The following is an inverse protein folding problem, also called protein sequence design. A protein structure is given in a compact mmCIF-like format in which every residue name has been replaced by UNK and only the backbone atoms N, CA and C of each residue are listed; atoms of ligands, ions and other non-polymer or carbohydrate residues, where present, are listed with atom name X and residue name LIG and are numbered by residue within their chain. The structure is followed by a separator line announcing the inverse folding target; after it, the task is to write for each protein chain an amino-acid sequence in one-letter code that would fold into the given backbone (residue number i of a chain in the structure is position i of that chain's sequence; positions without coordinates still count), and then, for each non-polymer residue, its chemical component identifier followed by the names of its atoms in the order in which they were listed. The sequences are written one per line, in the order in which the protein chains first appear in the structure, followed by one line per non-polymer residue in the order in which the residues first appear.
data_IF_036708476632
#
_entry.id   IF_036708476632
#
_cell.length_a   1.000
_cell.length_b   1.000
_cell.length_c   1.000
_cell.angle_alpha   90.00
_cell.angle_beta   90.00
_cell.angle_gamma   90.00
#
_symmetry.space_group_name_H-M   'P 1'
#
loop_
_entity.id
_entity.type
_entity.pdbx_description
1 polymer ?
#
# COMPACT_ATOMS: atom_id res chain seq x y z
N UNK A 1 17.44 -6.41 -1.38
CA UNK A 1 16.20 -7.26 -1.10
C UNK A 1 16.33 -8.39 -0.14
N UNK A 2 16.00 -8.57 1.05
CA UNK A 2 15.86 -10.18 1.70
C UNK A 2 15.58 -11.02 1.28
N UNK A 3 16.29 -12.02 1.66
CA UNK A 3 16.05 -13.79 1.42
C UNK A 3 14.19 -14.06 1.19
N UNK A 4 14.14 -13.70 2.62
CA UNK A 4 12.66 -13.84 3.00
C UNK A 4 11.78 -12.89 2.66
N UNK A 5 11.81 -11.63 3.37
CA UNK A 5 11.02 -10.44 3.41
C UNK A 5 12.20 -9.71 1.79
N UNK A 6 10.76 -9.09 1.14
CA UNK A 6 10.94 -7.86 0.29
C UNK A 6 10.43 -6.85 0.73
N UNK A 7 9.95 -5.83 -0.14
CA UNK A 7 9.45 -4.57 0.10
C UNK A 7 8.28 -4.31 0.89
N UNK A 8 7.62 -5.17 0.83
CA UNK A 8 6.30 -5.46 1.63
C UNK A 8 5.51 -6.80 2.33
N UNK A 9 7.06 -7.39 3.31
CA UNK A 9 6.62 -8.30 4.26
C UNK A 9 7.45 -9.76 3.76
N UNK A 10 6.85 -10.68 4.16
CA UNK A 10 7.36 -11.96 3.58
C UNK A 10 5.87 -12.40 2.99
N UNK A 11 5.96 -12.52 2.08
CA UNK A 11 4.73 -12.90 0.55
C UNK A 11 5.11 -14.61 0.21
N UNK A 12 4.13 -15.34 -0.52
CA UNK A 12 4.20 -16.30 -0.98
C UNK A 12 2.76 -17.06 -1.50
N UNK A 13 2.56 -18.37 -2.48
CA UNK A 13 1.26 -18.88 -2.40
C UNK A 13 1.41 -19.57 -1.46
N UNK A 14 0.20 -19.67 -0.51
CA UNK A 14 -0.03 -20.10 0.39
C UNK A 14 0.05 -21.69 1.18
N UNK A 15 0.70 -22.17 1.88
CA UNK A 15 1.09 -23.69 1.67
C UNK A 15 1.32 -24.27 1.01
N UNK A 16 1.95 -23.47 0.54
CA UNK A 16 3.13 -23.76 -0.69
C UNK A 16 4.65 -23.62 -0.93
N UNK A 17 4.92 -21.64 -0.41
CA UNK A 17 6.06 -20.98 -0.20
C UNK A 17 5.78 -20.51 1.11
N UNK A 18 4.81 -19.91 1.59
CA UNK A 18 4.47 -19.31 2.74
C UNK A 18 3.45 -20.42 4.02
N UNK A 19 4.30 -21.25 4.39
CA UNK A 19 3.53 -22.66 4.88
C UNK A 19 3.51 -22.55 6.22
N UNK A 20 2.54 -23.46 6.79
CA UNK A 20 2.57 -23.07 8.71
C UNK A 20 3.99 -23.17 9.39
N UNK A 21 4.72 -23.79 9.25
CA UNK A 21 5.87 -23.97 9.70
C UNK A 21 7.06 -22.32 9.39
N UNK A 22 6.90 -22.20 8.48
CA UNK A 22 7.60 -21.08 8.23
C UNK A 22 6.94 -19.76 8.76
N UNK A 23 5.82 -19.44 8.59
CA UNK A 23 4.73 -18.81 9.67
C UNK A 23 5.34 -18.55 11.12
N UNK A 24 5.61 -20.06 11.57
CA UNK A 24 5.64 -20.44 13.17
C UNK A 24 7.09 -19.42 13.37
N UNK A 25 8.16 -19.86 12.30
CA UNK A 25 9.33 -19.56 12.95
C UNK A 25 9.73 -17.98 12.55
N UNK A 26 9.26 -17.51 11.34
CA UNK A 26 9.05 -16.35 11.63
C UNK A 26 8.59 -15.68 12.72
N UNK A 27 7.38 -15.73 13.53
CA UNK A 27 6.77 -16.14 14.73
C UNK A 27 8.00 -15.60 15.71
N UNK A 28 8.79 -16.91 15.97
CA UNK A 28 9.29 -17.21 16.96
C UNK A 28 10.81 -15.89 16.97
N UNK A 29 11.20 -15.98 15.69
CA UNK A 29 12.39 -14.81 15.51
C UNK A 29 11.80 -13.81 15.81
N UNK A 30 10.89 -13.35 15.09
CA UNK A 30 10.32 -11.88 15.15
C UNK A 30 10.26 -11.41 17.10
N UNK A 31 9.64 -12.28 17.86
CA UNK A 31 9.71 -12.14 18.99
C UNK A 31 11.41 -12.03 19.52
N UNK A 32 11.88 -13.34 19.44
CA UNK A 32 13.04 -13.11 19.78
C UNK A 32 14.26 -11.82 19.45
N UNK A 33 13.80 -11.29 18.37
CA UNK A 33 14.67 -10.03 18.37
C UNK A 33 13.71 -9.00 18.76
N UNK A 34 12.94 -8.69 19.18
CA UNK A 34 12.37 -8.18 20.10
C UNK A 34 12.45 -8.30 21.44
N UNK A 35 12.60 -9.23 22.12
CA UNK A 35 13.36 -9.40 23.34
C UNK A 35 14.63 -9.15 23.35
N UNK A 36 14.38 -8.17 24.78
CA UNK A 36 16.05 -7.34 25.18
C UNK A 36 15.93 -7.43 27.07
N UNK A 37 16.55 -6.88 27.16
CA UNK A 37 16.68 -6.33 28.96
C UNK A 37 15.80 -5.59 29.31
N UNK A 38 14.75 -4.67 28.19
CA UNK A 38 13.83 -3.61 29.00
C UNK A 38 12.12 -4.63 28.54
N UNK A 39 12.39 -5.76 27.68
CA UNK A 39 11.21 -6.03 27.10
C UNK A 39 11.55 -7.76 27.38
N UNK A 40 11.25 -8.34 28.63
CA UNK A 40 11.20 -9.91 28.45
C UNK A 40 10.22 -10.45 27.60
N UNK A 41 8.42 -9.71 27.73
CA UNK A 41 7.26 -10.95 27.25
C UNK A 41 6.33 -9.78 26.21
N UNK A 42 7.29 -9.48 25.29
CA UNK A 42 6.51 -8.37 24.72
C UNK A 42 5.08 -8.72 23.97
N UNK A 43 4.29 -7.92 23.59
CA UNK A 43 3.21 -7.81 23.29
C UNK A 43 3.11 -7.27 21.51
N UNK A 44 2.94 -8.33 20.87
CA UNK A 44 2.47 -8.53 19.66
C UNK A 44 0.90 -8.56 19.62
N UNK A 45 0.07 -7.56 18.60
CA UNK A 45 -1.12 -7.68 17.74
C UNK A 45 -0.64 -8.06 16.41
N UNK A 46 -2.09 -9.34 16.18
CA UNK A 46 -1.91 -9.74 15.10
C UNK A 46 -3.76 -9.57 14.42
N UNK A 47 -3.67 -8.83 13.24
CA UNK A 47 -3.98 -8.47 11.83
C UNK A 47 -4.24 -9.19 10.88
N UNK A 48 -5.27 -9.62 10.07
CA UNK A 48 -5.04 -10.36 9.09
C UNK A 48 -6.91 -9.55 7.80
N UNK A 49 -6.06 -10.11 6.65
CA UNK A 49 -7.25 -9.91 5.91
C UNK A 49 -8.34 -10.86 5.94
N UNK A 50 -9.76 -11.45 4.80
CA UNK A 50 -10.26 -12.05 4.39
C UNK A 50 -9.72 -13.37 3.78
N UNK A 51 -8.39 -13.58 3.79
CA UNK A 51 -8.28 -14.83 2.50
C UNK A 51 -8.29 -15.84 3.78
N UNK A 52 -8.82 -17.22 3.04
CA UNK A 52 -8.74 -18.25 3.62
C UNK A 52 -7.34 -19.07 4.44
N UNK A 53 -6.50 -19.05 3.92
CA UNK A 53 -5.08 -19.03 4.61
C UNK A 53 -4.71 -18.61 5.68
N UNK A 54 -5.70 -17.06 5.88
CA UNK A 54 -5.45 -16.62 7.29
C UNK A 54 -5.69 -16.96 8.58
N UNK A 55 -6.69 -17.86 8.90
CA UNK A 55 -6.49 -18.22 9.66
C UNK A 55 -5.42 -19.46 10.05
N UNK A 56 -4.99 -20.21 9.34
CA UNK A 56 -3.51 -21.24 9.44
C UNK A 56 -2.77 -20.49 9.89
N UNK A 57 -2.78 -19.32 9.20
CA UNK A 57 -0.92 -18.56 9.24
C UNK A 57 -1.77 -18.07 10.61
N UNK A 58 -2.49 -17.41 11.44
CA UNK A 58 -2.58 -16.76 12.60
C UNK A 58 -2.39 -17.67 13.67
N UNK A 59 -2.87 -18.69 13.23
CA UNK A 59 -2.50 -20.12 14.53
C UNK A 59 -1.13 -20.62 14.26
N UNK A 60 -0.22 -20.61 13.37
CA UNK A 60 0.87 -20.94 12.97
C UNK A 60 1.62 -19.79 13.73
N UNK A 61 1.55 -18.05 13.64
CA UNK A 61 2.18 -17.33 14.08
C UNK A 61 2.10 -17.26 15.82
N UNK A 62 0.57 -17.39 16.36
CA UNK A 62 0.46 -17.54 17.54
C UNK A 62 0.92 -18.68 18.21
N UNK A 63 1.12 -20.08 17.73
CA UNK A 63 2.04 -20.94 17.98
C UNK A 63 3.51 -20.82 18.18
N UNK A 64 3.77 -20.04 17.45
CA UNK A 64 5.27 -19.13 17.36
C UNK A 64 5.95 -18.52 18.25
N UNK A 65 5.23 -16.94 18.39
CA UNK A 65 5.13 -16.09 19.45
C UNK A 65 5.13 -16.81 21.09
N UNK A 66 3.84 -17.46 20.90
CA UNK A 66 4.02 -17.59 22.83
C UNK A 66 5.11 -18.94 23.06
N UNK A 67 5.53 -19.62 22.01
CA UNK A 67 6.40 -20.61 22.32
C UNK A 67 7.83 -20.07 22.84
N UNK A 68 7.89 -19.13 22.52
CA UNK A 68 9.24 -18.21 22.89
C UNK A 68 8.73 -17.15 23.98
N UNK A 69 7.54 -16.76 24.69
CA UNK A 69 7.29 -16.00 25.68
C UNK A 69 6.53 -14.72 25.14
N UNK A 70 6.70 -14.49 23.75
CA UNK A 70 5.65 -13.24 23.56
C UNK A 70 3.97 -13.36 23.65
N UNK A 71 3.20 -12.47 24.24
CA UNK A 71 1.96 -12.53 24.25
C UNK A 71 1.25 -11.76 22.80
N UNK A 72 0.13 -12.24 22.74
CA UNK A 72 -0.52 -12.01 21.54
C UNK A 72 -1.67 -11.46 21.87
N UNK A 73 -2.34 -10.23 21.50
CA UNK A 73 -3.20 -9.88 20.89
C UNK A 73 -3.97 -9.96 19.48
N UNK A 74 -5.08 -10.64 19.22
CA UNK A 74 -5.91 -10.91 18.12
C UNK A 74 -6.81 -9.65 17.64
N UNK A 75 -6.76 -9.05 16.72
CA UNK A 75 -7.21 -7.79 15.95
C UNK A 75 -8.81 -8.32 15.00
N UNK A 76 -8.26 -10.07 14.92
CA UNK A 76 -9.45 -10.51 13.51
C UNK A 76 -8.90 -9.82 12.23
N UNK A 77 -9.88 -9.98 11.46
CA UNK A 77 -9.88 -8.94 10.07
C UNK A 77 -9.76 -7.28 10.21
N UNK A 78 -9.14 -7.03 9.91
CA UNK A 78 -9.06 -5.29 10.03
C UNK A 78 -7.96 -4.64 8.99
N UNK A 79 -8.27 -3.80 8.46
CA UNK A 79 -7.25 -2.93 7.83
C UNK A 79 -5.56 -3.13 7.96
N UNK A 80 -4.52 -3.21 7.04
CA UNK A 80 -3.79 -2.96 7.57
C UNK A 80 -2.80 -1.61 8.28
N UNK A 81 -3.75 -0.53 7.80
CA UNK A 81 -3.26 0.31 8.74
C UNK A 81 -4.06 0.64 10.25
N UNK A 82 -5.12 0.33 10.54
CA UNK A 82 -5.29 -0.45 11.85
C UNK A 82 -4.76 -1.19 12.76
N UNK A 83 -3.86 -1.76 12.22
CA UNK A 83 -2.44 -2.88 12.75
C UNK A 83 -1.87 -1.40 13.41
N UNK A 84 -0.77 -1.28 12.12
CA UNK A 84 -0.18 -0.26 12.54
C UNK A 84 -0.56 0.97 13.55
N UNK A 85 -2.22 1.52 13.66
CA UNK A 85 -2.79 2.65 14.60
C UNK A 85 -3.06 1.74 16.25
N UNK A 86 -3.02 1.10 15.62
CA UNK A 86 -3.69 0.34 16.89
C UNK A 86 -2.06 -0.43 18.16
N UNK A 87 -0.91 -0.44 17.30
CA UNK A 87 -0.34 -0.64 18.01
C UNK A 87 0.20 0.57 19.10
N UNK A 88 0.41 1.47 18.70
CA UNK A 88 0.41 2.56 19.91
C UNK A 88 -0.79 2.70 20.78
N UNK A 89 -1.93 3.03 20.39
CA UNK A 89 -2.90 2.62 20.92
C UNK A 89 -3.37 1.58 22.10
N UNK A 90 -2.95 0.84 22.17
CA UNK A 90 -2.59 -0.18 22.68
C UNK A 90 -1.36 -1.16 23.94
N UNK A 91 -0.38 0.10 23.94
CA UNK A 91 1.00 -0.10 24.12
C UNK A 91 1.93 -1.34 23.31
N UNK A 92 1.51 -1.86 22.17
CA UNK A 92 2.12 -3.20 21.67
C UNK A 92 3.52 -3.10 21.42
N UNK A 93 4.41 -3.95 21.43
CA UNK A 93 5.46 -3.78 21.27
C UNK A 93 5.96 -4.14 19.92
N UNK A 94 5.00 -4.44 19.29
CA UNK A 94 4.42 -4.84 17.32
C UNK A 94 3.31 -5.01 17.16
N UNK A 95 3.46 -5.64 16.05
CA UNK A 95 2.02 -5.60 15.00
C UNK A 95 2.66 -6.38 13.82
N UNK A 96 1.59 -7.53 13.72
CA UNK A 96 1.90 -8.20 12.62
C UNK A 96 0.10 -8.41 11.77
N UNK A 97 0.50 -7.85 10.22
CA UNK A 97 -0.73 -7.96 9.57
C UNK A 97 -0.18 -9.21 8.52
N UNK A 98 -1.33 -10.18 8.35
CA UNK A 98 -1.48 -11.21 7.67
C UNK A 98 -2.10 -10.69 6.37
N UNK A 99 -1.26 -10.98 5.24
CA UNK A 99 -1.89 -10.01 4.08
C UNK A 99 -1.56 -10.36 2.80
N UNK A 100 -1.62 -10.45 1.09
CA UNK A 100 -1.03 -10.31 0.49
C UNK A 100 -1.74 -8.94 -0.41
N UNK A 101 -2.43 -7.89 0.09
CA UNK A 101 -2.69 -6.62 -0.23
C UNK A 101 -3.50 -7.28 -1.69
N UNK A 102 -3.81 -6.57 -2.61
CA UNK A 102 -3.90 -6.75 -3.78
C UNK A 102 -3.82 -7.91 -4.49
N UNK A 103 -3.35 -9.11 -4.31
CA UNK A 103 -2.97 -10.14 -5.03
C UNK A 103 -4.15 -11.29 -5.00
N UNK A 104 -4.57 -12.33 -5.67
CA UNK A 104 -5.43 -12.96 -5.19
C UNK A 104 -5.92 -14.05 -4.27
N UNK A 105 -6.44 -14.72 -3.71
CA UNK A 105 -6.20 -15.28 -2.56
C UNK A 105 -5.55 -16.45 -2.18
N UNK A 106 -4.90 -17.33 -3.50
CA UNK A 106 -4.01 -18.30 -3.43
C UNK A 106 -2.51 -17.76 -2.70
N UNK A 107 -2.21 -16.10 -2.79
CA UNK A 107 -1.29 -16.00 -2.11
C UNK A 107 -1.72 -15.19 -0.68
N UNK A 108 -0.74 -15.17 0.04
CA UNK A 108 -1.01 -14.57 1.46
C UNK A 108 0.64 -13.96 1.69
N UNK A 109 0.87 -13.29 2.49
CA UNK A 109 2.11 -12.31 3.24
C UNK A 109 1.82 -12.39 4.79
N UNK A 110 3.14 -11.83 5.14
CA UNK A 110 3.26 -11.58 6.71
C UNK A 110 3.94 -9.96 7.04
N UNK A 111 3.36 -9.08 7.32
CA UNK A 111 4.05 -7.59 7.27
C UNK A 111 4.40 -7.56 9.16
N UNK A 112 5.31 -7.31 9.20
CA UNK A 112 5.25 -6.55 10.54
C UNK A 112 6.25 -5.40 10.65
N UNK A 113 5.13 -4.58 11.79
CA UNK A 113 5.54 -3.66 12.31
C UNK A 113 6.13 -3.45 13.68
N UNK A 114 6.92 -2.15 13.86
CA UNK A 114 7.65 -2.17 15.04
C UNK A 114 6.42 -1.42 15.95
N UNK A 115 7.08 -0.99 17.39
CA UNK A 115 6.66 0.22 18.19
C UNK A 115 5.50 1.74 17.62
N UNK A 116 6.24 2.27 16.76
CA UNK A 116 6.02 3.11 16.11
C UNK A 116 5.36 2.90 14.90
N UNK A 117 4.45 1.71 14.92
CA UNK A 117 3.91 1.76 13.71
C UNK A 117 4.20 1.78 12.34
N UNK A 118 5.82 1.54 12.36
CA UNK A 118 6.00 1.37 10.75
C UNK A 118 6.57 0.50 10.48
N UNK A 119 6.48 -0.18 8.94
CA UNK A 119 7.64 -1.19 8.89
C UNK A 119 8.74 -1.28 9.60
N UNK A 120 9.09 -2.79 9.69
CA UNK A 120 10.52 -3.26 10.44
C UNK A 120 11.25 -2.89 9.76
N UNK A 121 12.56 -2.04 10.39
CA UNK A 121 14.43 -1.86 9.48
C UNK A 121 14.60 -3.15 8.92
N UNK A 122 15.28 -2.36 7.90
CA UNK A 122 16.01 -3.71 6.99
C UNK A 122 16.94 -4.80 7.98
N UNK A 123 17.68 -3.93 8.88
CA UNK A 123 18.47 -5.15 9.99
C UNK A 123 17.78 -5.63 10.82
N UNK A 124 16.67 -5.49 11.50
CA UNK A 124 15.62 -6.09 11.72
C UNK A 124 15.10 -7.41 11.71
N UNK A 125 14.99 -7.25 9.65
CA UNK A 125 13.98 -8.12 9.16
C UNK A 125 15.33 -9.35 8.54
N UNK A 126 16.33 -8.69 8.39
CA UNK A 126 17.48 -9.48 8.29
C UNK A 126 17.82 -10.55 9.37
N UNK A 127 18.45 -9.79 10.68
CA UNK A 127 18.35 -10.56 11.49
C UNK A 127 16.94 -11.71 11.52
N UNK A 128 15.70 -11.60 11.38
CA UNK A 128 14.36 -12.36 11.29
C UNK A 128 14.84 -13.70 10.51
N UNK A 129 15.44 -13.25 8.85
CA UNK A 129 15.78 -14.44 8.35
C UNK A 129 17.21 -14.93 9.08
N UNK A 130 17.92 -14.67 9.19
CA UNK A 130 19.25 -15.62 9.45
C UNK A 130 18.82 -16.37 10.82
N UNK A 131 17.94 -16.02 11.62
CA UNK A 131 17.03 -16.98 12.45
C UNK A 131 16.76 -18.17 11.96
N UNK A 132 15.67 -17.68 10.78
CA UNK A 132 14.86 -18.66 10.17
C UNK A 132 15.48 -19.40 9.03
N UNK A 133 16.09 -18.72 8.17
CA UNK A 133 16.65 -19.28 7.28
C UNK A 133 17.88 -20.71 7.63
N UNK A 134 19.00 -19.26 8.63
CA UNK A 134 20.11 -20.14 8.77
C UNK A 134 20.29 -20.78 9.99
N UNK A 135 19.40 -20.63 10.71
CA UNK A 135 19.61 -21.32 11.94
C UNK A 135 20.32 -20.73 12.82
N UNK A 136 20.71 -19.57 13.46
CA UNK A 136 22.24 -19.25 13.60
C UNK A 136 22.31 -18.76 15.13
N UNK A 137 20.81 -19.08 15.75
CA UNK A 137 20.73 -18.76 17.11
C UNK A 137 19.27 -19.68 17.29
N UNK A 138 19.48 -20.89 18.17
CA UNK A 138 18.30 -22.00 18.70
C UNK A 138 17.25 -20.97 19.13
N UNK A 139 16.13 -21.17 19.18
CA UNK A 139 14.76 -20.72 19.42
C UNK A 139 15.02 -20.70 21.17
N UNK A 140 14.75 -19.57 21.93
CA UNK A 140 14.78 -19.71 22.80
C UNK A 140 13.31 -20.27 23.90
N UNK A 141 13.11 -21.45 23.94
CA UNK A 141 12.08 -21.95 24.21
C UNK A 141 11.35 -21.51 25.62
N UNK A 142 9.99 -20.96 25.91
CA UNK A 142 9.85 -20.40 26.94
C UNK A 142 9.18 -21.96 27.82
N UNK A 143 8.93 -21.57 29.23
CA UNK A 143 8.26 -22.78 29.96
C UNK A 143 7.53 -22.06 31.10
N UNK A 144 6.36 -23.41 31.46
CA UNK A 144 6.16 -23.12 32.29
C UNK A 144 5.22 -21.72 32.47
N UNK A 145 4.88 -20.90 33.15
CA UNK A 145 4.26 -19.66 33.68
C UNK A 145 4.42 -18.53 32.70
N UNK A 146 6.22 -18.52 32.13
CA UNK A 146 6.58 -17.85 31.24
C UNK A 146 6.15 -18.12 29.60
N UNK A 147 5.41 -18.91 29.21
CA UNK A 147 4.51 -19.29 27.60
C UNK A 147 4.18 -18.22 27.36
N UNK A 148 4.09 -17.49 26.39
CA UNK A 148 3.09 -16.52 26.21
C UNK A 148 1.40 -16.98 26.27
N UNK A 149 0.82 -15.23 26.61
CA UNK A 149 -1.11 -15.54 26.45
C UNK A 149 -1.60 -14.82 25.42
N UNK A 150 -2.36 -15.53 24.94
CA UNK A 150 -3.37 -14.97 23.96
C UNK A 150 -4.74 -14.22 24.31
N UNK A 151 -5.24 -12.86 23.79
CA UNK A 151 -6.31 -12.43 24.06
C UNK A 151 -6.90 -11.70 22.41
N UNK A 152 -7.82 -11.49 23.04
CA UNK A 152 -8.78 -10.80 21.57
C UNK A 152 -9.38 -9.49 22.35
N UNK A 153 -9.34 -8.77 21.25
CA UNK A 153 -9.61 -7.65 21.00
C UNK A 153 -10.82 -7.22 20.14
N UNK A 154 -12.20 -6.86 20.93
CA UNK A 154 -13.24 -7.19 20.01
C UNK A 154 -13.26 -5.81 19.47
N UNK A 155 -13.24 -4.87 19.95
CA UNK A 155 -13.16 -3.09 19.57
C UNK A 155 -12.32 -2.55 18.33
N UNK A 156 -11.29 -3.60 17.94
CA UNK A 156 -10.14 -3.57 17.27
C UNK A 156 -10.36 -2.43 15.79
N UNK A 157 -11.73 -3.36 15.26
CA UNK A 157 -12.20 -2.67 14.00
C UNK A 157 -13.04 -1.44 14.49
N UNK A 158 -13.92 -1.22 15.61
CA UNK A 158 -14.42 0.35 15.84
C UNK A 158 -13.18 1.13 16.49
N UNK A 159 -12.13 0.38 16.95
CA UNK A 159 -11.04 1.93 17.61
C UNK A 159 -10.61 2.24 16.55
N UNK A 160 -10.09 1.42 15.28
CA UNK A 160 -9.60 2.25 13.84
C UNK A 160 -10.48 3.04 13.68
N UNK A 161 -11.56 2.67 13.63
CA UNK A 161 -12.83 3.64 12.70
C UNK A 161 -13.04 4.97 13.45
N UNK A 162 -13.12 4.94 14.61
CA UNK A 162 -13.34 6.02 15.58
C UNK A 162 -11.73 6.90 15.43
N UNK A 163 -10.27 6.39 15.27
CA UNK A 163 -9.16 7.13 14.97
C UNK A 163 -9.59 7.98 13.59
N UNK A 164 -10.17 7.10 12.21
CA UNK A 164 -10.45 7.94 11.40
C UNK A 164 -10.83 8.84 11.15
N UNK A 165 -12.28 9.10 11.85
CA UNK A 165 -13.58 9.62 12.29
C UNK A 165 -13.12 10.65 12.69
N UNK A 166 -11.95 10.75 13.81
CA UNK A 166 -11.97 11.65 14.70
C UNK A 166 -10.36 12.62 13.79
N UNK A 167 -9.68 11.74 13.02
CA UNK A 167 -8.30 12.13 12.44
C UNK A 167 -8.74 13.67 11.43
N UNK A 168 -9.89 13.22 10.76
CA UNK A 168 -10.25 14.03 9.84
C UNK A 168 -11.47 15.12 10.22
N UNK A 169 -12.14 14.37 11.10
CA UNK A 169 -13.10 15.43 11.91
C UNK A 169 -13.98 16.24 10.96
N UNK A 170 -14.95 15.72 9.74
CA UNK A 170 -15.82 16.03 8.81
C UNK A 170 -17.42 15.53 9.16
N UNK A 171 -18.25 15.75 8.71
CA UNK A 171 -19.76 15.88 8.02
C UNK A 171 -19.70 15.14 7.08
N UNK A 172 -20.00 14.54 6.43
CA UNK A 172 -20.53 13.79 5.01
C UNK A 172 -21.56 13.73 4.97
N UNK A 173 -22.93 14.40 5.45
CA UNK A 173 -24.43 14.52 5.58
C UNK A 173 -24.40 14.85 4.35
N UNK A 174 -25.69 14.64 3.39
CA UNK A 174 -26.09 14.70 2.23
C UNK A 174 -25.03 14.65 0.96
N UNK A 175 -23.88 13.67 1.00
CA UNK A 175 -23.27 13.26 0.31
C UNK A 175 -23.80 11.55 0.20
N UNK A 176 -23.75 10.73 -0.77
CA UNK A 176 -24.56 9.98 -1.07
C UNK A 176 -23.47 9.04 -2.51
N UNK A 177 -22.62 7.98 -1.78
CA UNK A 177 -21.22 7.20 -2.24
C UNK A 177 -21.06 5.95 -2.27
N UNK A 178 -20.33 5.40 -3.61
CA UNK A 178 -20.51 4.25 -3.48
C UNK A 178 -18.81 3.57 -2.73
N UNK A 179 -18.84 2.26 -1.99
CA UNK A 179 -17.71 1.67 -1.36
C UNK A 179 -17.73 0.42 -2.25
N UNK A 180 -16.24 0.13 -2.94
CA UNK A 180 -15.84 -1.03 -2.85
C UNK A 180 -14.80 -1.61 -2.38
N UNK A 181 -15.20 -2.64 -1.66
CA UNK A 181 -14.41 -3.49 -0.46
C UNK A 181 -14.15 -4.22 -0.99
N UNK A 182 -13.52 -4.72 -2.01
CA UNK A 182 -12.60 -5.93 -2.46
C UNK A 182 -12.99 -7.17 -2.18
N UNK A 183 -13.97 -7.25 -1.43
CA UNK A 183 -14.33 -8.66 -0.08
C UNK A 183 -12.74 -8.84 0.34
N UNK A 184 -12.11 -7.34 1.19
CA UNK A 184 -11.29 -7.26 1.72
C UNK A 184 -11.67 -7.17 3.21
N UNK A 185 -10.09 -6.66 3.91
CA UNK A 185 -10.67 -5.99 5.33
C UNK A 185 -11.51 -4.87 5.54
N UNK A 186 -11.04 -3.69 4.75
CA UNK A 186 -12.36 -3.08 4.63
C UNK A 186 -13.66 -3.42 4.76
N UNK A 187 -13.90 -4.64 4.02
CA UNK A 187 -15.45 -5.03 4.57
C UNK A 187 -15.60 -4.97 5.96
N UNK A 188 -15.24 -4.78 6.87
CA UNK A 188 -15.49 -4.80 8.41
C UNK A 188 -15.83 -3.03 9.00
N UNK A 189 -15.16 -2.35 8.13
CA UNK A 189 -14.95 -0.76 8.95
C UNK A 189 -15.30 0.18 7.94
N UNK A 190 -15.30 0.24 6.25
CA UNK A 190 -15.75 1.16 5.80
C UNK A 190 -17.08 1.47 5.24
N UNK A 191 -18.07 0.79 5.61
CA UNK A 191 -19.41 1.25 5.71
C UNK A 191 -19.44 1.89 7.19
N UNK A 192 -18.87 1.05 8.22
CA UNK A 192 -19.40 1.95 9.78
C UNK A 192 -18.77 3.37 9.80
N UNK A 193 -17.66 3.49 9.13
CA UNK A 193 -16.59 4.53 8.80
C UNK A 193 -17.46 5.38 8.04
N UNK A 194 -17.88 5.63 6.83
CA UNK A 194 -18.84 6.70 5.91
C UNK A 194 -19.83 6.74 6.89
N UNK A 195 -20.83 5.56 7.39
CA UNK A 195 -21.70 5.93 7.73
C UNK A 195 -21.84 6.71 9.20
N UNK A 196 -20.58 6.63 10.29
CA UNK A 196 -20.63 7.18 11.10
C UNK A 196 -20.47 9.04 10.40
N UNK A 197 -19.61 8.87 9.59
CA UNK A 197 -19.89 10.30 9.57
C UNK A 197 -20.50 11.41 8.69
N UNK A 198 -21.71 10.64 8.48
CA UNK A 198 -23.28 11.06 7.59
C UNK A 198 -23.26 11.06 6.72
N UNK A 199 -22.40 9.87 5.90
CA UNK A 199 -22.87 9.72 4.76
C UNK A 199 -23.80 8.67 4.15
N UNK A 200 -23.85 8.62 3.24
CA UNK A 200 -24.89 7.56 2.68
C UNK A 200 -24.93 6.44 1.67
N UNK A 201 -24.42 5.13 2.54
CA UNK A 201 -23.39 4.24 1.58
C UNK A 201 -23.91 3.44 0.94
N UNK A 202 -23.66 3.18 -0.24
CA UNK A 202 -23.46 2.00 -1.19
C UNK A 202 -22.29 1.12 -1.02
N UNK A 203 -22.35 0.11 -0.62
CA UNK A 203 -21.64 -1.18 -0.31
C UNK A 203 -21.50 -2.14 -1.37
N UNK A 204 -20.09 -2.05 -2.16
CA UNK A 204 -20.04 -3.19 -3.13
C UNK A 204 -18.95 -4.31 -2.21
N UNK A 205 -19.14 -5.36 -2.49
CA UNK A 205 -17.99 -6.21 -2.68
C UNK A 205 -17.42 -6.44 -1.02
N UNK A 206 -18.35 -6.92 -0.37
CA UNK A 206 -18.55 -6.71 1.45
C UNK A 206 -18.40 -7.95 1.80
N UNK A 207 -18.72 -9.20 1.22
CA UNK A 207 -19.71 -10.51 1.43
C UNK A 207 -18.24 -11.52 1.27
N UNK A 208 -17.24 -11.36 2.24
CA UNK A 208 -15.88 -12.14 1.81
C UNK A 208 -16.33 -13.75 2.01
N UNK A 209 -15.65 -14.55 1.62
CA UNK A 209 -16.21 -16.49 1.52
C UNK A 209 -14.73 -16.77 1.40
N UNK A 210 -13.68 -16.46 1.78
CA UNK A 210 -11.67 -16.23 1.68
C UNK A 210 -11.58 -17.12 0.45
N UNK A 211 -12.36 -16.68 -0.57
CA UNK A 211 -11.44 -17.07 -1.82
C UNK A 211 -11.88 -16.00 -2.95
N UNK A 212 -12.69 -14.62 -2.06
CA UNK A 212 -13.17 -13.95 -3.48
C UNK A 212 -12.58 -12.87 -3.02
N UNK A 213 -11.38 -12.25 -2.09
CA UNK A 213 -10.91 -10.93 -2.04
C UNK A 213 -10.31 -10.98 -3.80
N UNK A 214 -10.44 -9.63 -3.81
CA UNK A 214 -10.04 -8.87 -5.02
C UNK A 214 -10.11 -9.29 -6.26
N UNK A 215 -11.18 -10.17 -6.58
CA UNK A 215 -11.56 -11.07 -7.78
C UNK A 215 -12.61 -9.86 -8.27
N UNK A 216 -11.99 -9.68 -9.64
CA UNK A 216 -13.24 -9.10 -10.12
C UNK A 216 -13.59 -7.52 -9.49
N UNK A 217 -12.99 -6.88 -8.05
CA UNK A 217 -13.18 -6.07 -7.65
C UNK A 217 -12.12 -5.05 -7.31
N UNK A 218 -12.11 -4.30 -6.45
CA UNK A 218 -11.48 -3.39 -5.01
C UNK A 218 -10.63 -2.17 -6.34
N UNK A 219 -9.36 -2.01 -6.24
CA UNK A 219 -8.24 -1.05 -6.84
C UNK A 219 -7.91 -1.26 -7.65
N UNK A 220 -7.72 -2.62 -8.49
CA UNK A 220 -7.22 -2.99 -9.50
C UNK A 220 -8.29 -3.48 -10.35
N UNK A 221 -9.87 -3.56 -10.04
CA UNK A 221 -10.56 -3.92 -11.08
C UNK A 221 -12.47 -2.80 -11.27
N UNK A 222 -11.82 -1.36 -11.36
CA UNK A 222 -12.25 -0.61 -10.99
C UNK A 222 -13.54 -0.23 -11.79
N UNK A 223 -13.56 -1.07 -13.11
CA UNK A 223 -14.80 -1.08 -13.79
C UNK A 223 -16.06 -1.01 -13.44
N UNK A 224 -16.04 -2.15 -12.31
CA UNK A 224 -17.70 -2.19 -11.89
C UNK A 224 -18.47 -0.61 -11.04
N UNK A 225 -17.22 -0.09 -10.45
CA UNK A 225 -17.48 0.83 -9.57
C UNK A 225 -17.90 2.03 -10.10
N UNK A 226 -17.32 2.20 -11.56
CA UNK A 226 -17.30 3.35 -12.35
C UNK A 226 -18.53 2.84 -12.67
N UNK A 227 -19.16 2.29 -13.55
CA UNK A 227 -20.51 2.11 -13.84
C UNK A 227 -21.64 1.88 -12.72
N UNK A 228 -21.94 1.63 -11.93
CA UNK A 228 -22.28 1.79 -10.54
C UNK A 228 -22.72 3.33 -10.28
N UNK A 229 -21.58 4.05 -10.28
CA UNK A 229 -21.39 5.50 -9.57
C UNK A 229 -22.43 5.92 -10.66
N UNK A 230 -21.94 5.35 -11.98
CA UNK A 230 -22.90 6.25 -13.23
C UNK A 230 -24.42 6.05 -13.07
N UNK A 231 -24.98 4.71 -13.12
CA UNK A 231 -26.23 4.23 -12.84
C UNK A 231 -26.84 5.23 -12.14
N UNK A 232 -26.26 5.31 -10.41
CA UNK A 232 -27.05 5.48 -9.60
C UNK A 232 -26.69 6.82 -9.40
N UNK A 233 -26.27 7.63 -10.20
CA UNK A 233 -25.87 9.38 -9.88
C UNK A 233 -25.35 9.59 -8.48
N UNK A 234 -24.70 8.81 -8.37
CA UNK A 234 -23.78 9.04 -6.85
C UNK A 234 -22.80 10.24 -6.68
N UNK A 235 -22.16 11.03 -5.71
CA UNK A 235 -21.65 11.68 -5.88
C UNK A 235 -20.07 11.28 -6.23
N UNK A 236 -19.47 10.01 -5.78
CA UNK A 236 -18.17 9.59 -6.42
C UNK A 236 -18.46 8.01 -5.84
N UNK A 237 -17.50 6.96 -5.72
CA UNK A 237 -17.26 5.88 -5.95
C UNK A 237 -15.72 5.97 -4.70
N UNK A 238 -15.33 5.04 -3.89
CA UNK A 238 -14.22 4.60 -3.25
C UNK A 238 -14.04 3.22 -3.31
N UNK A 239 -12.70 3.19 -4.03
CA UNK A 239 -12.04 1.47 -3.90
C UNK A 239 -10.59 1.60 -3.23
N UNK A 240 -10.94 0.40 -2.60
CA UNK A 240 -9.91 -0.28 -1.97
C UNK A 240 -9.47 -1.89 -2.59
N UNK A 241 -8.18 -1.90 -2.14
CA UNK A 241 -7.53 -3.13 -2.23
C UNK A 241 -7.56 -4.18 -1.06
N UNK A 242 -7.32 -5.12 -0.91
CA UNK A 242 -7.64 -6.64 0.17
C UNK A 242 -7.84 -6.05 1.73
N UNK A 243 -6.29 -5.44 1.60
CA UNK A 243 -6.13 -5.06 3.39
C UNK A 243 -6.30 -3.53 3.08
N UNK A 244 -6.84 -2.43 2.37
CA UNK A 244 -7.12 -1.76 2.44
C UNK A 244 -6.32 -0.42 2.94
N UNK A 245 -4.79 -0.09 2.50
CA UNK A 245 -3.92 0.25 2.68
C UNK A 245 -3.47 1.61 1.24
N UNK A 246 -4.71 1.22 0.44
CA UNK A 246 -4.77 2.38 -0.87
C UNK A 246 -6.01 2.40 -1.18
N UNK A 247 -6.62 3.56 -1.64
CA UNK A 247 -7.88 3.74 -2.10
C UNK A 247 -7.53 4.26 -3.52
N UNK A 248 -8.26 4.13 -4.47
CA UNK A 248 -8.51 4.59 -5.64
C UNK A 248 -10.10 5.44 -6.18
N UNK A 249 -10.44 6.40 -6.44
CA UNK A 249 -11.42 7.06 -6.43
C UNK A 249 -12.21 7.29 -7.93
N UNK A 250 -13.67 7.42 -7.78
CA UNK A 250 -14.48 7.59 -9.49
C UNK A 250 -15.14 8.85 -8.88
N UNK A 251 -14.95 9.73 -9.94
CA UNK A 251 -16.20 10.56 -10.16
C UNK A 251 -17.24 10.40 -10.28
N UNK A 252 -18.15 11.68 -10.64
CA UNK A 252 -19.53 11.52 -10.40
C UNK A 252 -19.77 11.09 -12.06
N UNK A 253 -18.65 11.18 -12.96
CA UNK A 253 -19.33 10.79 -14.50
C UNK A 253 -18.54 9.46 -14.62
N UNK A 254 -18.24 8.48 -13.46
CA UNK A 254 -17.57 7.12 -13.71
C UNK A 254 -15.98 7.29 -14.50
N UNK A 255 -15.46 8.47 -14.21
CA UNK A 255 -13.83 8.36 -14.50
C UNK A 255 -13.12 8.11 -12.78
N UNK A 256 -11.92 6.98 -13.58
CA UNK A 256 -10.76 7.21 -12.56
C UNK A 256 -10.22 8.40 -12.21
N UNK A 257 -10.17 8.78 -10.87
CA UNK A 257 -9.48 9.08 -9.87
C UNK A 257 -7.95 8.72 -9.18
N UNK A 258 -6.74 8.34 -9.70
CA UNK A 258 -6.25 7.36 -9.18
C UNK A 258 -5.21 8.63 -7.82
N UNK A 259 -3.86 7.87 -7.60
CA UNK A 259 -3.45 8.42 -6.54
C UNK A 259 -2.25 9.41 -6.73
N UNK A 260 -2.35 9.43 -8.03
CA UNK A 260 -1.46 11.13 -8.08
C UNK A 260 -2.88 12.02 -8.15
N UNK A 261 -4.18 11.62 -8.12
CA UNK A 261 -4.65 12.60 -8.32
C UNK A 261 -5.22 12.87 -6.76
N UNK A 262 -5.74 11.75 -6.14
CA UNK A 262 -5.63 12.10 -4.96
C UNK A 262 -4.60 12.95 -3.96
N UNK A 263 -3.86 12.82 -4.28
CA UNK A 263 -2.33 13.42 -3.47
C UNK A 263 -2.24 14.51 -3.97
N UNK A 264 -2.46 15.45 -5.37
CA UNK A 264 -2.30 16.80 -5.99
C UNK A 264 -3.39 17.38 -5.20
N UNK A 265 -4.50 16.90 -4.86
CA UNK A 265 -5.89 17.19 -4.40
C UNK A 265 -5.70 17.50 -3.12
N UNK A 266 -5.54 16.47 -2.53
CA UNK A 266 -5.17 16.73 -0.93
C UNK A 266 -3.57 17.58 -0.51
N UNK A 267 -2.54 17.65 -1.07
CA UNK A 267 -1.11 18.30 -1.20
C UNK A 267 -1.88 19.90 -1.58
N UNK A 268 -2.82 20.14 -2.80
CA UNK A 268 -2.92 21.29 -2.73
C UNK A 268 -3.89 21.94 -1.84
N UNK A 269 -5.02 21.12 -1.59
CA UNK A 269 -5.83 21.62 0.00
C UNK A 269 -4.86 22.27 0.97
N UNK A 270 -4.00 21.19 1.69
CA UNK A 270 -3.04 21.05 2.44
C UNK A 270 -2.19 22.24 2.33
N UNK A 271 -1.87 22.63 1.57
CA UNK A 271 -1.07 23.95 1.24
C UNK A 271 -1.74 24.98 1.52
N UNK A 272 -3.47 25.45 0.63
CA UNK A 272 -3.98 26.20 0.86
C UNK A 272 -4.75 26.70 2.47
N UNK A 273 -4.55 25.75 3.04
CA UNK A 273 -5.24 25.59 4.62
C UNK A 273 -3.62 26.31 5.23
N UNK A 274 -2.06 26.17 4.23
CA UNK A 274 -1.01 26.21 5.37
C UNK A 274 -0.91 24.90 6.45
N UNK A 275 -1.10 23.79 5.99
CA UNK A 275 -0.77 22.30 6.48
C UNK A 275 0.04 21.57 5.66
N UNK A 276 0.39 21.91 4.63
CA UNK A 276 1.44 21.47 4.08
C UNK A 276 3.16 21.37 4.94
N UNK A 277 3.52 20.60 4.79
CA UNK A 277 4.86 20.93 5.70
C UNK A 277 5.76 20.88 4.26
N UNK A 278 6.90 22.40 4.91
CA UNK A 278 7.97 22.55 3.79
C UNK A 278 7.00 22.88 2.22
N UNK A 279 6.22 22.64 1.93
CA UNK A 279 5.58 22.63 0.80
C UNK A 279 6.24 21.42 -0.28
N UNK A 280 6.15 20.70 -0.06
CA UNK A 280 6.85 19.20 -0.27
C UNK A 280 6.18 18.62 -0.07
N UNK A 281 5.92 17.36 -1.31
CA UNK A 281 5.44 15.83 -1.83
C UNK A 281 6.08 15.00 -2.30
N UNK A 282 6.12 13.74 -1.36
CA UNK A 282 6.82 12.88 -1.76
C UNK A 282 6.20 11.84 -2.73
N UNK A 283 6.78 11.48 -3.58
CA UNK A 283 6.01 9.81 -4.48
C UNK A 283 7.48 9.28 -5.16
N UNK A 284 7.13 8.58 -6.31
CA UNK A 284 8.08 7.96 -6.61
C UNK A 284 8.62 7.95 -7.75
N UNK A 285 9.48 7.69 -8.93
CA UNK A 285 9.45 7.73 -10.01
C UNK A 285 8.35 6.85 -11.26
N UNK A 286 7.49 6.66 -10.47
CA UNK A 286 6.31 6.17 -11.16
C UNK A 286 5.06 7.10 -11.71
N UNK A 287 5.12 8.08 -10.57
CA UNK A 287 4.39 9.19 -10.56
C UNK A 287 4.31 10.08 -11.89
N UNK A 288 3.44 10.51 -12.23
CA UNK A 288 2.81 10.92 -13.76
C UNK A 288 3.68 12.28 -13.96
N UNK A 289 4.42 12.47 -14.64
CA UNK A 289 4.83 14.21 -14.96
C UNK A 289 4.21 15.03 -15.35
N UNK A 290 2.74 14.88 -15.77
CA UNK A 290 1.47 16.03 -14.61
C UNK A 290 1.73 15.93 -13.41
N UNK A 291 1.92 15.77 -12.35
CA UNK A 291 2.41 15.73 -10.94
C UNK A 291 3.70 16.69 -11.24
N UNK A 292 4.52 16.76 -11.80
CA UNK A 292 5.70 17.56 -11.81
C UNK A 292 5.30 18.83 -12.12
N UNK A 293 4.59 19.16 -13.11
CA UNK A 293 4.54 20.22 -13.61
C UNK A 293 2.90 21.20 -12.53
N UNK A 294 1.80 20.27 -11.92
CA UNK A 294 1.07 20.66 -11.14
C UNK A 294 2.20 21.34 -9.68
N UNK A 295 3.15 20.24 -9.18
CA UNK A 295 3.68 20.99 -7.98
C UNK A 295 4.87 22.06 -8.31
N UNK A 296 5.20 22.39 -9.85
CA UNK A 296 5.82 23.28 -10.16
C UNK A 296 4.82 25.02 -10.51
N UNK A 297 3.31 24.52 -10.82
CA UNK A 297 2.54 25.70 -10.88
C UNK A 297 2.19 26.07 -9.61
N UNK A 298 2.39 25.24 -8.44
CA UNK A 298 1.61 25.19 -7.39
C UNK A 298 3.12 25.81 -5.90
N UNK A 299 4.20 26.51 -6.50
CA UNK A 299 4.95 26.64 -6.02
C UNK A 299 5.04 25.50 -5.00
N UNK A 300 5.48 24.22 -5.10
CA UNK A 300 5.65 22.95 -4.42
C UNK A 300 6.97 22.34 -4.32
N UNK A 301 7.20 21.60 -4.20
CA UNK A 301 8.54 20.92 -4.24
C UNK A 301 8.09 19.21 -4.40
N UNK A 302 8.57 18.90 -5.46
CA UNK A 302 8.24 16.90 -5.30
C UNK A 302 9.42 16.32 -5.37
N UNK A 303 9.28 15.30 -4.45
CA UNK A 303 10.59 14.98 -4.28
C UNK A 303 10.31 13.13 -4.58
N UNK A 304 11.16 12.97 -5.66
CA UNK A 304 10.85 11.76 -5.86
C UNK A 304 11.70 10.21 -5.38
N UNK A 305 11.09 9.25 -5.19
CA UNK A 305 11.95 8.22 -4.36
C UNK A 305 11.94 7.10 -5.53
N UNK A 306 12.42 6.34 -5.00
CA UNK A 306 12.20 4.71 -5.52
C UNK A 306 11.02 4.25 -5.07
N UNK A 307 10.64 3.06 -6.55
CA UNK A 307 8.59 2.39 -6.41
C UNK A 307 9.11 1.59 -4.88
N UNK A 308 7.80 1.72 -3.94
CA UNK A 308 7.77 0.80 -3.10
C UNK A 308 7.67 1.96 -2.14
N UNK A 309 6.68 2.18 -1.09
CA UNK A 309 5.82 2.83 -0.16
C UNK A 309 7.12 3.22 0.99
N UNK A 310 7.45 1.76 1.53
CA UNK A 310 9.06 2.41 1.87
C UNK A 310 9.85 3.45 1.98
N UNK A 311 10.32 3.42 0.79
CA UNK A 311 11.01 4.53 0.46
C UNK A 311 10.29 6.11 0.41
N UNK A 312 9.04 5.93 0.37
CA UNK A 312 8.38 7.13 0.30
C UNK A 312 8.22 7.56 1.56
N UNK A 313 8.23 6.48 2.79
CA UNK A 313 7.99 7.23 4.11
C UNK A 313 9.37 7.03 4.79
N UNK A 314 10.15 6.65 4.28
CA UNK A 314 12.06 6.77 4.63
C UNK A 314 11.76 8.47 4.40
N UNK A 315 11.63 8.70 3.13
CA UNK A 315 11.88 9.89 2.76
C UNK A 315 11.10 10.91 3.46
N UNK A 316 9.76 10.82 3.90
CA UNK A 316 9.05 11.55 4.97
C UNK A 316 9.46 12.00 6.24
N UNK A 317 9.88 10.84 6.96
CA UNK A 317 10.65 10.95 7.83
C UNK A 317 11.69 11.74 8.02
N UNK A 318 12.63 11.28 7.37
CA UNK A 318 13.88 11.78 7.26
C UNK A 318 13.82 13.74 7.19
N UNK A 319 12.78 14.30 6.15
CA UNK A 319 13.11 15.19 5.70
C UNK A 319 11.95 15.36 6.40
N UNK A 320 10.97 15.38 7.48
CA UNK A 320 9.95 16.03 7.81
C UNK A 320 8.57 16.15 7.25
N UNK A 321 8.37 15.79 6.06
CA UNK A 321 6.89 15.82 4.97
C UNK A 321 6.12 15.18 5.44
N UNK A 322 5.09 15.25 5.16
CA UNK A 322 3.47 14.60 6.18
C UNK A 322 2.91 14.20 4.93
N UNK A 323 3.07 14.42 3.50
CA UNK A 323 2.08 13.72 2.41
C UNK A 323 2.74 13.21 1.54
N UNK A 324 2.81 12.09 1.01
CA UNK A 324 3.10 11.32 0.17
C UNK A 324 2.48 9.77 -0.21
N UNK A 325 3.13 8.92 -1.37
CA UNK A 325 2.52 8.08 -1.98
C UNK A 325 2.84 7.63 -3.46
N UNK A 326 1.64 6.59 -3.81
CA UNK A 326 1.92 5.97 -5.08
C UNK A 326 0.79 6.49 -6.38
N UNK A 327 0.52 6.26 -7.22
CA UNK A 327 -0.30 6.23 -8.39
C UNK A 327 -1.05 5.04 -7.85
N UNK A 328 -0.99 3.95 -7.35
CA UNK A 328 -1.89 2.68 -6.72
C UNK A 328 -2.79 3.19 -6.25
N UNK A 329 -2.67 4.21 -5.30
CA UNK A 329 -3.63 5.08 -4.36
C UNK A 329 -3.17 4.65 -2.84
N UNK A 330 -1.66 3.81 -2.40
CA UNK A 330 -0.94 4.02 -0.92
C UNK A 330 -0.98 5.44 -0.83
N UNK A 331 -1.45 5.98 -0.27
CA UNK A 331 -0.97 7.31 0.04
C UNK A 331 -0.78 7.47 1.77
N UNK A 332 0.11 8.35 2.24
CA UNK A 332 0.39 8.41 3.76
C UNK A 332 0.40 9.58 4.41
N UNK A 333 -0.69 9.75 5.00
CA UNK A 333 -1.19 11.23 5.70
C UNK A 333 0.03 11.21 7.16
N UNK A 334 1.00 11.66 7.30
CA UNK A 334 1.87 10.88 7.93
C UNK A 334 1.52 11.90 9.79
N UNK A 335 0.77 12.84 9.20
CA UNK A 335 -0.02 13.54 10.81
C UNK A 335 -0.85 12.58 11.62
N UNK A 336 -1.21 11.01 10.98
CA UNK A 336 -2.39 10.64 11.32
C UNK A 336 -2.07 9.37 10.94
N UNK A 337 -1.13 8.60 9.75
CA UNK A 337 -0.73 7.01 9.95
C UNK A 337 0.32 7.07 9.48
N UNK A 338 1.17 6.15 9.64
CA UNK A 338 2.63 5.72 9.58
C UNK A 338 2.80 4.73 8.21
N UNK A 339 1.59 4.42 7.84
CA UNK A 339 1.87 3.60 6.48
C UNK A 339 0.26 4.20 5.59
N UNK A 340 0.35 3.49 4.49
CA UNK A 340 -0.80 4.10 3.81
C UNK A 340 -1.80 3.74 3.99
N UNK A 341 -2.92 4.61 3.54
CA UNK A 341 -4.64 4.33 4.37
C UNK A 341 -5.87 4.59 3.87
N UNK A 342 -6.11 3.60 3.09
CA UNK A 342 -7.29 4.03 2.24
C UNK A 342 -8.62 4.49 2.89
N UNK A 343 -8.60 4.19 3.67
CA UNK A 343 -9.99 4.42 4.49
C UNK A 343 -9.59 5.93 4.83
N UNK A 344 -8.64 6.97 5.62
CA UNK A 344 -8.21 7.92 6.07
C UNK A 344 -8.34 8.47 4.14
N UNK A 345 -7.01 8.28 3.52
CA UNK A 345 -7.59 8.76 2.03
C UNK A 345 -8.93 9.09 1.44
N UNK A 346 -9.97 8.03 1.35
CA UNK A 346 -11.22 8.38 1.10
C UNK A 346 -12.18 9.62 1.76
N UNK A 347 -11.50 9.44 3.31
CA UNK A 347 -11.64 10.79 4.09
C UNK A 347 -11.64 11.73 4.19
N UNK A 348 -10.43 11.68 3.69
CA UNK A 348 -9.88 13.38 3.14
C UNK A 348 -10.34 13.86 1.85
N UNK A 349 -10.52 13.19 0.89
CA UNK A 349 -10.80 13.66 -0.07
C UNK A 349 -12.98 13.92 0.03
N UNK A 350 -13.72 13.23 0.27
CA UNK A 350 -14.62 13.53 0.50
C UNK A 350 -14.89 14.81 1.98
N UNK A 351 -14.01 14.95 2.63
CA UNK A 351 -14.36 16.12 3.35
C UNK A 351 -13.66 17.40 2.62
N UNK A 352 -13.10 17.19 1.54
CA UNK A 352 -12.43 18.15 0.73
C UNK A 352 -13.70 18.45 -0.39
N UNK A 353 -14.34 17.93 -0.49
CA UNK A 353 -15.61 17.58 -1.49
C UNK A 353 -16.28 18.48 -0.60
N UNK A 354 -16.89 18.09 0.38
CA UNK A 354 -17.67 18.94 1.46
C UNK A 354 -17.42 20.03 1.87
N UNK A 355 -16.87 20.30 2.12
CA UNK A 355 -15.94 21.86 2.84
C UNK A 355 -15.78 22.91 1.23
N UNK A 356 -15.45 22.10 0.23
CA UNK A 356 -15.42 23.20 -0.59
C UNK A 356 -16.82 23.27 -2.15
N UNK A 357 -17.16 22.15 -1.51
CA UNK A 357 -18.94 22.37 -2.38
C UNK A 357 -18.53 21.97 -3.58
N UNK A 358 -17.46 21.39 -4.27
CA UNK A 358 -17.11 21.14 -5.65
C UNK A 358 -17.24 19.39 -5.99
N UNK A 359 -17.14 19.39 -6.71
CA UNK A 359 -17.79 17.55 -7.48
C UNK A 359 -15.77 17.48 -7.64
N UNK A 360 -15.70 15.58 -7.30
CA UNK A 360 -14.28 15.46 -7.58
C UNK A 360 -14.00 15.68 -8.84
N UNK A 361 -15.23 15.28 -10.05
CA UNK A 361 -14.61 15.85 -11.85
C UNK A 361 -14.02 16.84 -11.89
N UNK A 362 -14.16 18.51 -11.02
CA UNK A 362 -14.03 19.46 -10.96
C UNK A 362 -12.58 19.39 -9.75
N UNK A 363 -12.08 18.91 -8.79
CA UNK A 363 -10.92 18.61 -8.04
C UNK A 363 -9.99 17.98 -8.65
N UNK A 364 -10.33 16.89 -9.91
CA UNK A 364 -9.02 16.52 -10.61
C UNK A 364 -8.69 16.95 -11.58
N UNK A 365 -9.31 18.22 -12.01
CA UNK A 365 -8.40 19.07 -13.14
C UNK A 365 -7.27 19.90 -12.39
N UNK A 366 -7.14 19.80 -10.83
CA UNK A 366 -5.94 20.33 -10.72
C UNK A 366 -4.50 19.98 -11.03
N UNK A 367 -4.59 19.02 -11.75
CA UNK A 367 -3.38 18.62 -12.23
C UNK A 367 -3.76 17.91 -13.96
N UNK A 368 -2.90 18.13 -14.72
CA UNK A 368 -3.09 17.06 -16.04
C UNK A 368 -2.14 15.94 -16.36
N UNK A 369 -2.78 14.66 -16.92
CA UNK A 369 -1.90 13.78 -17.23
C UNK A 369 -1.59 13.50 -18.15
N UNK A 370 0.03 13.26 -18.01
CA UNK A 370 0.57 12.99 -19.30
C UNK A 370 0.20 12.13 -19.78
N UNK A 371 0.19 11.54 -21.05
CA UNK A 371 -0.08 10.10 -21.49
C UNK A 371 1.19 9.29 -21.36
N UNK A 372 0.61 8.31 -20.89
CA UNK A 372 1.46 7.21 -20.28
C UNK A 372 1.72 5.80 -21.33
N UNK A 373 2.39 5.18 -21.99
CA UNK A 373 2.43 4.01 -22.43
C UNK A 373 3.49 2.88 -21.33
N UNK A 374 3.34 1.78 -21.20
CA UNK A 374 3.49 0.75 -20.84
C UNK A 374 3.82 -0.69 -20.74
N UNK A 375 4.90 -0.82 -21.36
CA UNK A 375 5.28 -2.06 -22.20
C UNK A 375 5.97 -3.39 -21.50
N UNK A 376 5.58 -4.39 -20.99
CA UNK A 376 6.08 -5.56 -19.93
C UNK A 376 6.50 -6.77 -20.84
N UNK A 377 8.19 -6.35 -20.93
CA UNK A 377 8.84 -7.62 -22.04
C UNK A 377 8.95 -8.37 -20.81
N UNK A 378 8.56 -9.79 -21.16
CA UNK A 378 9.59 -10.93 -20.97
C UNK A 378 11.04 -11.10 -21.18
N UNK A 379 11.75 -11.26 -20.00
CA UNK A 379 13.20 -11.45 -20.08
C UNK A 379 13.40 -12.78 -19.06
N UNK A 380 14.78 -13.56 -19.52
CA UNK A 380 15.05 -14.67 -18.76
C UNK A 380 16.15 -14.27 -17.64
N UNK A 381 16.38 -14.89 -16.96
CA UNK A 381 16.61 -14.75 -15.51
C UNK A 381 18.11 -14.21 -15.63
N UNK A 382 19.06 -14.67 -16.79
CA UNK A 382 20.37 -13.96 -16.85
C UNK A 382 20.33 -12.60 -17.40
N UNK A 383 19.16 -12.46 -18.57
CA UNK A 383 18.53 -10.96 -19.24
C UNK A 383 17.95 -10.22 -17.69
N UNK A 384 17.74 -10.53 -17.03
CA UNK A 384 17.16 -9.28 -15.76
C UNK A 384 18.68 -8.78 -15.11
N UNK A 385 19.67 -10.17 -14.93
CA UNK A 385 20.96 -9.55 -14.65
C UNK A 385 21.95 -8.52 -15.49
N UNK A 386 21.73 -9.20 -16.66
CA UNK A 386 22.49 -8.37 -17.63
C UNK A 386 21.72 -6.45 -17.99
N UNK A 387 20.59 -6.85 -17.85
CA UNK A 387 20.08 -5.34 -17.80
C UNK A 387 20.94 -4.06 -17.21
N UNK A 388 21.50 -4.25 -16.10
CA UNK A 388 22.21 -3.39 -15.44
C UNK A 388 23.76 -3.16 -16.15
N UNK A 389 24.02 -3.54 -16.89
CA UNK A 389 25.47 -3.77 -17.79
C UNK A 389 25.33 -3.68 -19.69
N UNK A 390 24.32 -3.96 -19.85
CA UNK A 390 24.06 -4.01 -21.19
C UNK A 390 23.79 -2.62 -21.96
N UNK A 391 24.81 -2.40 -22.90
CA UNK A 391 25.12 -1.54 -23.73
C UNK A 391 23.91 -0.89 -24.88
N UNK A 392 23.86 -1.70 -25.22
CA UNK A 392 22.41 -1.38 -26.21
C UNK A 392 21.74 -1.07 -25.62
N UNK A 393 21.03 -1.52 -24.33
CA UNK A 393 19.74 -1.19 -24.12
C UNK A 393 19.65 0.21 -23.08
N UNK A 394 20.95 0.75 -22.62
CA UNK A 394 21.50 1.82 -21.68
C UNK A 394 21.67 2.91 -23.33
N UNK A 395 22.42 2.72 -24.58
CA UNK A 395 21.94 3.79 -25.74
C UNK A 395 20.41 3.94 -25.96
N UNK A 396 19.76 2.52 -25.91
CA UNK A 396 18.49 3.15 -26.80
C UNK A 396 17.85 3.97 -25.32
N UNK A 397 17.78 3.67 -24.24
CA UNK A 397 17.49 4.76 -22.92
C UNK A 397 17.94 5.97 -23.31
N UNK A 398 19.21 6.50 -23.61
CA UNK A 398 19.58 7.77 -23.86
C UNK A 398 19.26 8.19 -25.25
N UNK A 399 19.36 7.23 -26.19
CA UNK A 399 18.21 7.78 -27.45
C UNK A 399 17.08 8.47 -27.34
N UNK A 400 16.19 7.96 -26.51
CA UNK A 400 14.99 8.43 -26.15
C UNK A 400 14.64 9.31 -25.16
N UNK A 401 15.57 9.29 -24.51
CA UNK A 401 15.64 10.34 -23.41
C UNK A 401 15.97 11.76 -24.09
N UNK A 402 16.74 11.51 -25.10
CA UNK A 402 17.42 12.81 -26.22
C UNK A 402 16.32 13.32 -26.65
N UNK A 403 15.47 12.37 -27.73
CA UNK A 403 14.81 12.51 -27.99
C UNK A 403 13.29 13.68 -27.41
N UNK A 404 12.76 12.51 -26.66
CA UNK A 404 11.98 13.32 -25.46
C UNK A 404 12.40 14.68 -25.18
N UNK A 405 13.42 14.68 -24.66
CA UNK A 405 13.82 16.31 -24.04
C UNK A 405 12.73 16.49 -22.65
N UNK A 406 12.50 17.79 -22.41
CA UNK A 406 11.65 18.40 -21.46
C UNK A 406 10.01 17.95 -21.65
N UNK A 407 9.79 16.83 -22.79
CA UNK A 407 8.66 16.84 -23.15
C UNK A 407 8.14 15.52 -22.83
N UNK A 408 8.82 14.80 -22.63
CA UNK A 408 8.56 13.44 -22.03
C UNK A 408 9.91 12.57 -21.17
N UNK A 409 9.54 11.66 -21.28
CA UNK A 409 10.67 10.76 -20.27
C UNK A 409 10.42 8.92 -21.04
N UNK A 410 11.71 8.38 -20.68
CA UNK A 410 11.36 6.81 -20.52
C UNK A 410 12.14 6.10 -19.40
N UNK A 411 11.46 5.75 -18.81
CA UNK A 411 11.72 4.79 -17.61
C UNK A 411 12.10 2.85 -18.15
N UNK A 412 12.94 2.78 -17.87
CA UNK A 412 13.00 1.23 -17.72
C UNK A 412 13.31 0.53 -16.66
N UNK A 413 12.77 -0.60 -16.39
CA UNK A 413 13.34 -1.25 -14.90
C UNK A 413 13.09 -2.42 -15.33
N UNK A 414 13.48 -3.47 -14.22
CA UNK A 414 13.57 -4.84 -13.96
C UNK A 414 12.43 -5.06 -12.99
N UNK A 415 11.29 -5.79 -12.90
CA UNK A 415 10.47 -6.29 -12.53
C UNK A 415 10.95 -7.07 -11.07
N UNK A 416 10.78 -6.61 -9.79
CA UNK A 416 11.09 -7.28 -8.66
C UNK A 416 10.85 -9.00 -8.33
N UNK A 417 9.56 -8.91 -9.15
CA UNK A 417 8.86 -10.30 -8.15
C UNK A 417 8.57 -10.98 -10.03
N UNK A 418 8.24 -10.64 -11.07
CA UNK A 418 8.04 -11.20 -12.23
C UNK A 418 9.56 -11.51 -13.27
N UNK A 419 9.62 -12.45 -14.00
CA UNK A 419 10.29 -12.17 -15.21
C UNK A 419 10.33 -10.95 -16.17
N UNK A 420 9.96 -9.95 -15.74
CA UNK A 420 10.12 -9.36 -16.68
C UNK A 420 11.04 -7.62 -16.52
N UNK A 421 11.32 -7.37 -17.78
CA UNK A 421 12.03 -5.71 -18.13
C UNK A 421 10.25 -4.69 -18.22
N UNK A 422 10.50 -3.64 -17.72
CA UNK A 422 8.66 -2.85 -17.63
C UNK A 422 9.72 -1.68 -18.32
N UNK A 423 9.31 -1.31 -19.56
CA UNK A 423 9.85 0.02 -20.20
C UNK A 423 8.67 0.86 -19.85
N UNK A 424 8.74 2.22 -19.65
CA UNK A 424 7.77 3.11 -19.51
C UNK A 424 7.95 4.09 -20.34
N UNK A 425 7.15 4.98 -21.14
CA UNK A 425 7.30 6.21 -21.46
C UNK A 425 6.12 7.20 -21.18
N UNK A 426 6.33 8.35 -20.81
CA UNK A 426 5.38 9.54 -20.94
C UNK A 426 5.93 10.97 -21.92
N UNK A 427 4.96 11.25 -22.43
CA UNK A 427 5.06 12.13 -23.20
C UNK A 427 3.85 13.40 -23.54
N UNK A 428 4.08 14.42 -24.15
CA UNK A 428 2.71 15.03 -24.91
C UNK A 428 2.28 14.09 -25.73
N UNK A 429 2.62 13.81 -26.67
CA UNK A 429 2.55 12.70 -27.95
C UNK A 429 2.19 11.64 -27.81
N UNK A 430 1.36 11.18 -27.67
CA UNK A 430 1.05 9.36 -27.30
C UNK A 430 1.13 8.99 -28.04
N UNK A 431 1.03 9.43 -29.67
CA UNK A 431 1.82 8.53 -30.79
C UNK A 431 3.39 8.21 -31.53
N UNK A 432 3.79 9.58 -30.63
CA UNK A 432 5.25 9.90 -30.20
C UNK A 432 5.58 8.76 -29.42
N UNK A 433 5.01 8.59 -28.13
CA UNK A 433 6.03 7.75 -27.09
C UNK A 433 5.25 6.45 -27.18
N UNK A 434 4.16 5.96 -27.70
CA UNK A 434 3.58 4.68 -28.12
C UNK A 434 4.72 3.88 -29.44
N UNK A 435 5.55 4.48 -30.27
CA UNK A 435 6.34 4.18 -31.55
C UNK A 435 7.41 3.90 -30.73
N UNK A 436 7.74 4.87 -29.97
CA UNK A 436 9.32 5.09 -29.16
C UNK A 436 9.11 3.64 -28.02
N UNK A 437 8.18 3.57 -27.39
CA UNK A 437 7.81 2.13 -26.49
C UNK A 437 7.88 1.13 -26.98
N UNK A 438 7.26 0.85 -28.63
CA UNK A 438 7.69 -0.34 -29.04
C UNK A 438 9.36 -0.75 -29.71
N UNK A 439 9.42 0.22 -29.96
CA UNK A 439 11.53 0.76 -30.56
C UNK A 439 11.90 -0.10 -29.49
N UNK A 440 11.95 1.03 -28.02
CA UNK A 440 12.44 0.39 -27.14
C UNK A 440 12.83 -1.34 -26.25
N UNK A 441 11.08 -1.24 -26.61
CA UNK A 441 10.79 -3.03 -25.73
C UNK A 441 10.89 -3.75 -26.50
N UNK A 442 11.38 -4.02 -28.09
CA UNK A 442 12.17 -4.21 -29.23
C UNK A 442 13.32 -4.67 -28.70
N UNK A 443 14.07 -3.76 -28.36
CA UNK A 443 15.98 -3.81 -27.91
C UNK A 443 15.54 -4.29 -26.50
N UNK A 444 15.25 -4.34 -25.68
CA UNK A 444 14.97 -4.99 -24.68
C UNK A 444 14.62 -6.53 -25.05
N UNK A 445 13.92 -6.62 -26.04
CA UNK A 445 14.03 -8.43 -26.32
C UNK A 445 14.43 -9.28 -26.64
N UNK A 446 14.79 -8.26 -27.66
CA UNK A 446 16.66 -8.80 -28.48
C UNK A 446 17.65 -9.01 -27.81
N UNK A 447 17.88 -8.33 -26.60
CA UNK A 447 19.02 -8.49 -26.03
C UNK A 447 18.96 -8.93 -24.29
N UNK A 448 17.28 -9.51 -24.13
CA UNK A 448 17.73 -9.94 -22.51
C UNK A 448 16.61 -10.91 -22.34
N UNK A 449 16.14 -11.94 -23.46
CA UNK A 449 14.71 -12.63 -23.77
C UNK A 449 15.85 -13.77 -23.44
#
# INVERSE_FOLDING_TARGET
MGRLFGTDGARGVANTELTAELAMNIGRAAAMVLINDEVEHPTILIGKDTRLSGDMLEGALIAGLCSVGANVKLLGVVPTPAVAYLIGKYNADAGIMISASHNPFEFNGIKIFSSDGCKLPDDLENRIEEIVLDNVVPYAIAKDENIGKVTRLETAADDYVDHVAKSVGCDLEGMEIALDCSNGSSSRTAEKLFTKLGAKVHVLFDKPDGININKDCGSTHIGRLQSYVREHKLCCGLAFDGDADRCLAVDENGNLVDGDYLIAICAKDMKDRGMLKKNAVVGTVMTNMGFNKFCEENDMTFVSTKVGDRYVLEAMLREGYNIGGEQSGHIIFLDYATTGDGELSGTMILSIMKRTGEKLSTLAKVMERMPQVLINVKVSAEGKLAFYTDKEVKAEINRVTEILGDRGRILVRVSGTEPLVRVMLEGENLEEIQNLAEESAQVVRERLS
#
